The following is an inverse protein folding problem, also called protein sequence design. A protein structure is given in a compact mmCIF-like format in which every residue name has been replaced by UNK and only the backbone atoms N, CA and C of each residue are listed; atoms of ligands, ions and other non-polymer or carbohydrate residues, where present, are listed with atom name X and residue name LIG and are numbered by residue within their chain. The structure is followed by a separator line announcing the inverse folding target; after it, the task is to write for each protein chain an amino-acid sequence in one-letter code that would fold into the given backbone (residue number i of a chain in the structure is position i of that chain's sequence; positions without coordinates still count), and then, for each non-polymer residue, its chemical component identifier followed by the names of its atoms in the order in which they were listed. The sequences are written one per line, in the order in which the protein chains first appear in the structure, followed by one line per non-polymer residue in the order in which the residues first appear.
data_IF_863441527574
#
_entry.id   IF_863441527574
#
_cell.length_a   1.000
_cell.length_b   1.000
_cell.length_c   1.000
_cell.angle_alpha   90.00
_cell.angle_beta   90.00
_cell.angle_gamma   90.00
#
_symmetry.space_group_name_H-M   'P 1'
#
loop_
_entity.id
_entity.type
_entity.pdbx_description
1 polymer ?
#
# COMPACT_ATOMS: atom_id res chain seq x y z
N UNK A 1 29.75 -3.39 2.49
CA UNK A 1 29.69 -2.98 3.62
C UNK A 1 28.93 -2.46 4.48
N UNK A 2 27.99 -3.05 5.42
CA UNK A 2 27.09 -2.32 6.81
C UNK A 2 27.19 -0.93 6.78
N UNK A 3 26.51 0.01 5.68
CA UNK A 3 26.43 1.41 6.11
C UNK A 3 26.11 2.16 7.90
N UNK A 4 26.92 2.26 8.66
CA UNK A 4 25.98 3.35 9.95
C UNK A 4 25.69 4.31 9.38
N UNK A 5 24.24 5.05 9.74
CA UNK A 5 24.19 6.17 9.10
C UNK A 5 23.81 6.79 10.36
N UNK A 6 24.14 8.65 10.75
CA UNK A 6 23.74 9.43 11.75
C UNK A 6 22.76 10.23 10.98
N UNK A 7 21.77 10.19 11.56
CA UNK A 7 20.89 11.62 11.48
C UNK A 7 20.59 12.26 12.30
N UNK A 8 20.53 13.87 12.16
CA UNK A 8 20.43 14.77 13.37
C UNK A 8 18.77 15.14 12.91
N UNK A 9 17.71 14.81 13.97
CA UNK A 9 16.50 15.82 13.67
C UNK A 9 16.30 16.48 14.67
N UNK A 10 14.93 16.94 14.55
CA UNK A 10 14.17 17.58 15.51
C UNK A 10 13.44 15.81 16.39
N UNK A 11 14.05 16.34 17.80
CA UNK A 11 13.37 15.48 18.91
C UNK A 11 12.38 14.88 18.39
N UNK A 12 11.79 13.27 18.57
CA UNK A 12 10.41 12.63 18.54
C UNK A 12 9.12 13.54 19.33
N UNK A 13 9.97 13.58 20.05
CA UNK A 13 8.84 14.29 21.73
C UNK A 13 8.50 15.80 20.97
N UNK A 14 9.55 16.53 19.96
CA UNK A 14 9.14 18.05 20.07
C UNK A 14 7.84 18.17 19.26
N UNK A 15 7.14 17.66 18.71
CA UNK A 15 5.32 17.63 18.06
C UNK A 15 4.29 17.37 19.56
N UNK A 16 5.03 17.07 21.09
CA UNK A 16 4.29 16.60 22.12
C UNK A 16 4.63 17.32 23.10
N UNK A 17 5.15 18.19 23.48
CA UNK A 17 5.64 18.91 24.52
C UNK A 17 4.44 19.59 25.13
N UNK A 18 2.95 20.36 24.33
CA UNK A 18 2.17 20.40 25.13
C UNK A 18 1.27 19.54 26.14
N UNK A 19 1.81 18.21 25.63
CA UNK A 19 1.12 16.83 26.13
C UNK A 19 1.73 16.24 27.63
N UNK A 20 3.11 17.45 27.67
CA UNK A 20 3.98 16.75 28.60
C UNK A 20 4.10 17.51 30.36
N UNK A 21 2.91 16.66 31.23
CA UNK A 21 3.24 17.62 32.13
C UNK A 21 4.53 17.78 33.09
N UNK A 22 4.84 18.71 33.01
CA UNK A 22 6.27 19.34 33.47
C UNK A 22 7.16 18.71 34.93
N UNK A 23 5.62 17.79 35.73
CA UNK A 23 6.11 16.89 37.25
C UNK A 23 5.83 15.74 37.01
N UNK A 24 5.37 15.37 36.04
CA UNK A 24 5.25 13.98 35.67
C UNK A 24 6.10 13.10 35.31
N UNK A 25 6.17 11.67 35.58
CA UNK A 25 6.34 10.72 35.38
C UNK A 25 6.12 9.30 34.30
N UNK A 26 6.98 9.35 33.64
CA UNK A 26 6.56 8.72 32.24
C UNK A 26 7.52 7.43 32.01
N UNK A 27 6.92 6.51 31.85
CA UNK A 27 7.39 5.43 31.34
C UNK A 27 7.80 4.96 29.86
N UNK A 28 8.09 3.92 29.44
CA UNK A 28 8.47 3.86 27.84
C UNK A 28 6.97 3.15 27.46
N UNK A 29 6.14 2.66 27.78
CA UNK A 29 4.55 2.22 27.90
C UNK A 29 3.16 4.08 27.66
N UNK A 30 4.20 5.01 28.68
CA UNK A 30 3.73 6.44 28.35
C UNK A 30 4.08 7.05 27.50
N UNK A 31 5.16 6.94 27.04
CA UNK A 31 5.88 7.64 25.61
C UNK A 31 5.54 6.86 24.71
N UNK A 32 5.32 5.73 24.27
CA UNK A 32 4.39 4.96 23.44
C UNK A 32 3.17 5.33 23.02
N UNK A 33 2.30 5.52 24.08
CA UNK A 33 1.30 6.35 24.16
C UNK A 33 0.58 7.45 23.67
N UNK A 34 1.90 8.07 24.23
CA UNK A 34 1.93 9.61 24.12
C UNK A 34 1.86 10.39 22.75
N UNK A 35 3.41 9.80 22.13
CA UNK A 35 3.42 9.59 20.62
C UNK A 35 2.70 8.77 19.45
N UNK A 36 1.51 8.06 19.89
CA UNK A 36 0.71 7.42 19.32
C UNK A 36 1.66 5.76 18.57
N UNK A 37 2.60 5.61 18.97
CA UNK A 37 3.33 4.60 18.47
C UNK A 37 3.45 3.22 19.25
N UNK A 38 3.98 2.25 18.18
CA UNK A 38 3.68 0.59 19.24
C UNK A 38 4.75 0.94 20.01
N UNK A 39 4.85 0.32 21.20
CA UNK A 39 5.31 -0.07 22.40
C UNK A 39 6.54 -0.70 21.94
N UNK A 40 7.25 -1.29 20.84
CA UNK A 40 8.30 -2.22 19.94
C UNK A 40 8.85 -1.07 19.38
N UNK A 41 8.05 0.05 18.90
CA UNK A 41 8.84 0.89 18.32
C UNK A 41 9.50 2.30 19.55
N UNK A 42 8.66 2.46 20.50
CA UNK A 42 8.89 3.27 21.48
C UNK A 42 10.72 2.47 22.30
N UNK A 43 10.55 1.11 22.49
CA UNK A 43 11.70 1.00 22.88
C UNK A 43 12.77 0.84 21.93
N UNK A 44 12.95 0.85 20.38
CA UNK A 44 14.04 0.92 19.98
C UNK A 44 14.50 2.36 20.10
N UNK A 45 13.19 3.77 19.80
CA UNK A 45 13.96 4.73 19.96
C UNK A 45 14.83 5.04 21.18
N UNK A 46 13.86 4.77 22.63
CA UNK A 46 14.66 4.84 23.73
C UNK A 46 16.32 3.71 23.70
N UNK A 47 16.29 2.51 23.07
CA UNK A 47 17.47 1.60 22.73
C UNK A 47 18.66 2.67 22.01
N UNK A 48 18.38 3.16 21.20
CA UNK A 48 19.11 4.14 20.46
C UNK A 48 19.37 5.90 20.65
N UNK A 49 19.40 5.94 21.98
CA UNK A 49 19.81 7.50 22.90
C UNK A 49 18.34 8.23 22.82
N UNK A 50 17.06 7.84 21.91
CA UNK A 50 16.37 9.38 21.75
C UNK A 50 15.83 9.65 23.16
N UNK A 51 15.89 8.91 23.72
CA UNK A 51 15.76 8.66 25.53
C UNK A 51 16.66 8.68 26.57
N UNK A 52 17.91 9.23 26.45
CA UNK A 52 19.12 9.39 27.34
C UNK A 52 18.80 10.21 28.21
N UNK A 53 18.66 9.86 29.46
CA UNK A 53 18.33 10.28 30.68
C UNK A 53 20.07 10.19 30.76
N UNK A 54 19.95 12.01 31.17
CA UNK A 54 21.75 12.85 31.71
C UNK A 54 22.29 11.89 33.09
N UNK A 55 21.95 10.51 33.35
CA UNK A 55 22.79 10.61 34.85
C UNK A 55 22.02 9.09 35.51
N UNK A 56 21.55 8.34 34.86
CA UNK A 56 20.76 7.39 35.60
C UNK A 56 21.26 5.58 34.13
N UNK A 57 22.50 5.37 34.94
CA UNK A 57 23.25 4.03 34.26
C UNK A 57 22.22 2.93 34.34
N UNK A 58 22.07 2.48 32.85
CA UNK A 58 20.72 0.98 32.62
C UNK A 58 21.45 0.31 33.40
N UNK A 59 22.58 -0.45 34.15
CA UNK A 59 22.30 -1.21 35.04
C UNK A 59 21.89 -1.87 36.35
N UNK A 60 21.08 -1.02 36.80
CA UNK A 60 19.91 -1.30 37.94
C UNK A 60 18.82 -1.65 37.66
N UNK A 61 18.62 -3.01 37.44
CA UNK A 61 17.09 -3.08 36.71
C UNK A 61 16.18 -2.96 37.22
N UNK A 62 15.63 -1.76 36.96
CA UNK A 62 14.56 -1.21 37.14
C UNK A 62 13.86 -0.08 35.50
N UNK A 63 12.46 -0.57 35.49
CA UNK A 63 11.96 0.46 34.64
C UNK A 63 12.48 1.46 34.06
N UNK A 64 12.62 2.15 33.33
CA UNK A 64 13.33 3.10 32.17
C UNK A 64 12.20 4.31 32.72
N UNK A 65 12.11 5.24 33.44
CA UNK A 65 11.21 6.24 33.71
C UNK A 65 12.14 7.80 33.50
N UNK A 66 11.22 8.70 33.13
CA UNK A 66 11.83 9.93 32.81
C UNK A 66 10.76 11.23 33.79
N UNK A 67 11.25 11.99 34.18
CA UNK A 67 10.13 13.22 34.80
C UNK A 67 9.76 13.78 33.17
N UNK A 68 8.76 14.56 33.29
CA UNK A 68 8.38 15.57 32.55
C UNK A 68 9.18 16.70 31.93
N UNK A 69 10.02 17.30 33.13
CA UNK A 69 10.76 17.87 32.95
C UNK A 69 12.06 17.66 31.85
N UNK A 70 12.41 16.13 32.68
CA UNK A 70 13.17 15.97 31.39
C UNK A 70 13.14 15.89 29.95
N UNK A 71 11.80 15.40 29.52
CA UNK A 71 11.34 14.63 28.54
C UNK A 71 11.06 16.34 27.54
N UNK A 72 10.96 17.26 28.36
CA UNK A 72 10.62 18.59 27.65
C UNK A 72 12.06 19.07 27.40
N UNK A 73 12.79 18.91 27.85
CA UNK A 73 14.00 19.65 27.67
C UNK A 73 14.81 18.72 26.51
N UNK A 74 14.79 17.15 26.43
CA UNK A 74 15.12 16.34 25.26
C UNK A 74 14.32 16.50 24.49
N UNK A 75 12.77 17.04 24.37
CA UNK A 75 12.44 17.49 22.76
C UNK A 75 13.06 18.73 22.37
N UNK A 76 13.50 19.72 22.85
CA UNK A 76 14.21 20.76 22.47
C UNK A 76 15.83 20.67 22.15
N UNK A 77 15.93 19.62 22.28
CA UNK A 77 17.46 19.20 21.87
C UNK A 77 17.45 17.99 20.23
N UNK A 78 18.35 18.57 19.57
CA UNK A 78 18.26 17.68 18.43
C UNK A 78 18.54 16.36 18.81
N UNK A 79 18.02 15.11 18.23
CA UNK A 79 18.57 14.00 18.33
C UNK A 79 19.35 13.10 17.36
N UNK A 80 20.45 12.83 18.15
CA UNK A 80 21.52 12.00 16.77
C UNK A 80 21.39 10.30 17.18
N UNK A 81 20.62 9.89 16.12
CA UNK A 81 20.04 8.16 16.31
C UNK A 81 20.86 7.84 15.43
N UNK A 82 21.59 7.12 15.89
CA UNK A 82 22.49 5.84 14.88
C UNK A 82 21.30 4.88 13.98
N UNK A 83 21.52 4.65 12.99
CA UNK A 83 20.72 3.61 12.16
C UNK A 83 21.69 2.61 11.45
N UNK A 84 21.92 1.21 12.22
CA UNK A 84 22.62 0.49 12.10
C UNK A 84 21.90 -0.51 10.89
N UNK A 85 22.63 -0.58 9.72
CA UNK A 85 21.87 -1.70 9.07
C UNK A 85 22.35 -3.14 9.22
N UNK A 86 23.19 -3.40 9.76
CA UNK A 86 23.68 -4.82 10.28
C UNK A 86 22.79 -5.48 11.34
N UNK A 87 22.23 -4.25 12.24
CA UNK A 87 21.28 -5.04 13.17
C UNK A 87 19.91 -4.95 12.81
N UNK A 88 18.98 -4.00 12.34
CA UNK A 88 17.95 -4.07 11.76
C UNK A 88 17.41 -4.12 10.50
N UNK A 89 16.29 -4.82 10.60
CA UNK A 89 15.71 -4.99 9.19
C UNK A 89 15.42 -3.55 8.32
N UNK A 90 14.95 -3.28 7.06
CA UNK A 90 15.51 -1.82 6.42
C UNK A 90 14.04 -1.50 6.59
N UNK A 91 12.95 -2.23 6.73
CA UNK A 91 11.64 -1.36 7.23
C UNK A 91 11.49 -0.63 8.66
N UNK A 92 12.42 -1.20 9.65
CA UNK A 92 12.29 -0.76 11.02
C UNK A 92 13.40 0.32 10.90
N UNK A 93 14.24 0.57 10.12
CA UNK A 93 15.41 1.58 9.96
C UNK A 93 14.41 2.78 8.77
N UNK A 94 13.41 2.25 7.99
CA UNK A 94 12.62 3.27 7.73
C UNK A 94 11.60 3.98 8.40
N UNK A 95 11.50 3.51 9.31
CA UNK A 95 9.97 3.77 10.39
C UNK A 95 11.06 5.22 11.40
N UNK A 96 12.31 4.07 11.97
CA UNK A 96 13.11 5.33 12.69
C UNK A 96 13.51 6.19 12.30
N UNK A 97 13.43 6.57 10.41
CA UNK A 97 13.53 7.84 9.64
C UNK A 97 14.69 7.47 8.99
N UNK A 98 15.31 6.46 8.24
CA UNK A 98 16.61 6.32 7.38
C UNK A 98 15.48 6.65 5.87
N UNK A 99 16.36 6.94 5.28
CA UNK A 99 15.55 7.27 3.77
C UNK A 99 16.53 6.75 2.88
N UNK A 100 17.75 5.92 3.05
CA UNK A 100 18.12 5.45 1.76
C UNK A 100 17.70 4.41 1.06
N UNK A 101 17.99 4.42 -0.20
CA UNK A 101 17.67 3.36 -1.45
C UNK A 101 16.45 2.31 -0.69
N UNK A 102 17.59 1.32 0.46
CA UNK A 102 17.47 0.19 0.25
C UNK A 102 16.52 0.09 1.27
N UNK A 103 16.19 1.30 2.19
CA UNK A 103 15.13 1.42 3.31
C UNK A 103 13.66 2.17 2.52
N UNK A 104 13.96 2.62 1.74
CA UNK A 104 12.59 2.78 0.99
C UNK A 104 12.13 2.12 0.06
N UNK A 105 12.97 0.97 -0.69
CA UNK A 105 12.36 0.06 -1.25
C UNK A 105 11.66 -1.07 -0.51
N UNK A 106 12.21 -1.47 0.77
CA UNK A 106 11.85 -2.51 1.32
C UNK A 106 10.34 -1.85 2.04
N UNK A 107 10.03 -0.98 2.18
CA UNK A 107 9.02 0.35 2.97
C UNK A 107 7.95 0.06 1.91
N UNK A 108 8.34 0.37 0.34
CA UNK A 108 7.47 0.54 -0.35
C UNK A 108 6.68 -1.25 -0.76
N UNK A 109 8.14 -2.27 -0.67
CA UNK A 109 7.35 -3.76 -0.94
C UNK A 109 6.79 -3.77 0.20
N UNK A 110 6.68 -3.63 0.96
CA UNK A 110 6.17 -3.52 2.41
C UNK A 110 4.48 -3.38 2.65
N UNK A 111 4.48 -1.88 1.96
CA UNK A 111 3.40 -1.22 1.76
C UNK A 111 2.52 -2.10 0.45
N UNK A 112 3.08 -2.39 -0.32
CA UNK A 112 2.82 -3.17 -1.88
C UNK A 112 2.05 -4.26 -1.20
N UNK A 113 2.63 -4.65 -0.58
CA UNK A 113 2.35 -6.47 0.37
C UNK A 113 0.87 -6.43 1.04
N UNK A 114 1.31 -5.51 1.98
CA UNK A 114 0.12 -5.01 2.68
C UNK A 114 -1.49 -4.78 1.91
N UNK A 115 -1.12 -3.58 1.23
CA UNK A 115 -2.02 -3.07 -0.01
C UNK A 115 -2.78 -4.60 -0.92
N UNK A 116 -1.90 -5.48 -1.04
CA UNK A 116 -2.14 -6.79 -1.96
C UNK A 116 -2.91 -7.66 -0.67
N UNK A 117 -2.72 -7.80 0.24
CA UNK A 117 -3.25 -8.85 1.44
C UNK A 117 -4.47 -8.20 1.58
N UNK A 118 -5.00 -6.61 1.83
CA UNK A 118 -5.94 -6.02 1.88
C UNK A 118 -6.79 -6.47 0.91
N UNK A 119 -6.49 -5.79 -0.34
CA UNK A 119 -7.47 -6.53 -1.51
C UNK A 119 -7.73 -8.00 -1.76
N UNK A 120 -7.05 -8.60 -1.29
CA UNK A 120 -7.40 -10.17 -1.40
C UNK A 120 -8.67 -10.34 -0.13
N UNK A 121 -8.83 -9.81 0.98
CA UNK A 121 -9.58 -9.71 1.57
C UNK A 121 -10.98 -9.08 1.63
N UNK A 122 -10.84 -8.03 0.66
CA UNK A 122 -12.01 -7.48 -0.09
C UNK A 122 -12.48 -8.20 -0.94
N UNK A 123 -12.03 -8.61 -2.23
CA UNK A 123 -11.87 -9.34 -2.88
C UNK A 123 -11.65 -11.09 -3.32
N UNK A 124 -12.15 -12.02 -2.53
CA UNK A 124 -11.43 -13.01 -2.15
C UNK A 124 -11.57 -13.91 -3.61
N UNK A 125 -10.86 -15.25 -3.73
CA UNK A 125 -10.89 -16.52 -4.84
C UNK A 125 -12.40 -16.32 -5.20
N UNK A 126 -13.07 -16.77 -4.32
CA UNK A 126 -14.54 -17.50 -4.76
C UNK A 126 -14.92 -16.25 -5.38
N UNK A 127 -14.90 -15.32 -5.14
CA UNK A 127 -15.83 -13.70 -5.84
C UNK A 127 -15.19 -13.80 -6.83
N UNK A 128 -13.48 -14.04 -6.99
CA UNK A 128 -12.92 -13.80 -8.04
C UNK A 128 -13.54 -14.89 -9.40
N UNK A 129 -13.42 -15.71 -9.00
CA UNK A 129 -14.10 -17.03 -9.75
C UNK A 129 -15.84 -16.53 -10.15
N UNK A 130 -16.32 -16.09 -9.40
CA UNK A 130 -17.80 -15.89 -9.73
C UNK A 130 -18.16 -14.80 -10.50
N UNK A 131 -17.42 -14.21 -9.78
CA UNK A 131 -17.38 -12.86 -11.19
C UNK A 131 -16.59 -13.08 -12.94
N UNK A 132 -15.64 -14.17 -12.92
CA UNK A 132 -15.56 -14.34 -14.17
C UNK A 132 -16.15 -15.52 -14.70
N UNK A 133 -16.99 -15.96 -13.98
CA UNK A 133 -18.13 -16.85 -14.46
C UNK A 133 -19.71 -16.11 -15.10
N UNK A 134 -20.34 -15.43 -14.26
CA UNK A 134 -21.01 -14.44 -14.64
C UNK A 134 -20.52 -13.69 -16.20
N UNK A 135 -19.24 -13.00 -15.93
CA UNK A 135 -19.54 -12.35 -17.04
C UNK A 135 -18.85 -13.44 -18.59
N UNK A 136 -18.93 -14.62 -18.23
CA UNK A 136 -18.20 -15.49 -19.44
C UNK A 136 -19.70 -16.12 -20.09
N UNK A 137 -20.77 -15.88 -19.14
CA UNK A 137 -22.07 -15.74 -19.54
C UNK A 137 -23.45 -15.17 -19.46
N UNK A 138 -22.20 -13.83 -20.10
CA UNK A 138 -22.61 -12.55 -20.97
C UNK A 138 -23.29 -11.86 -20.01
N UNK A 139 -23.34 -11.29 -18.90
CA UNK A 139 -23.24 -10.44 -17.76
C UNK A 139 -22.11 -9.43 -17.68
N UNK A 140 -22.68 -8.36 -17.64
CA UNK A 140 -21.62 -7.03 -17.53
C UNK A 140 -20.61 -6.96 -16.46
N UNK A 141 -19.38 -6.61 -16.61
CA UNK A 141 -18.90 -6.37 -15.22
C UNK A 141 -19.49 -6.02 -13.99
N UNK A 142 -19.99 -4.43 -14.26
CA UNK A 142 -20.62 -3.27 -13.42
C UNK A 142 -21.78 -4.46 -12.59
N UNK A 143 -22.41 -5.55 -13.31
CA UNK A 143 -23.54 -5.86 -12.65
C UNK A 143 -23.06 -7.30 -12.21
N UNK A 144 -21.90 -8.12 -12.99
CA UNK A 144 -21.20 -9.23 -12.31
C UNK A 144 -20.56 -8.88 -10.72
N UNK A 145 -19.91 -7.79 -10.68
CA UNK A 145 -19.29 -7.11 -9.22
C UNK A 145 -20.21 -7.00 -8.35
N UNK A 146 -21.47 -6.18 -8.58
CA UNK A 146 -22.83 -5.97 -7.70
C UNK A 146 -22.88 -7.31 -6.75
N UNK A 147 -23.14 -8.06 -7.87
CA UNK A 147 -23.80 -9.68 -7.47
C UNK A 147 -22.67 -10.55 -6.43
N UNK A 148 -21.62 -10.60 -6.59
CA UNK A 148 -20.77 -10.92 -5.26
C UNK A 148 -20.52 -9.39 -4.28
N UNK A 149 -21.25 -8.45 -4.31
CA UNK A 149 -21.05 -7.50 -3.28
C UNK A 149 -19.49 -6.94 -3.73
N UNK A 150 -19.02 -6.39 -4.56
CA UNK A 150 -17.86 -5.77 -5.14
C UNK A 150 -18.26 -4.75 -5.98
N UNK A 151 -17.18 -3.70 -6.21
CA UNK A 151 -17.40 -2.61 -7.11
C UNK A 151 -16.37 -2.70 -8.07
N UNK A 152 -17.24 -2.52 -9.51
CA UNK A 152 -16.33 -2.64 -10.61
C UNK A 152 -14.54 -1.88 -10.79
N UNK A 153 -14.69 -0.81 -9.58
CA UNK A 153 -13.11 -0.29 -9.33
C UNK A 153 -12.42 -1.41 -8.50
N UNK A 154 -12.78 -2.09 -7.93
CA UNK A 154 -11.76 -3.13 -7.32
C UNK A 154 -11.89 -4.51 -8.31
N UNK A 155 -13.24 -4.90 -9.40
CA UNK A 155 -12.36 -6.09 -10.14
C UNK A 155 -11.32 -5.49 -11.66
N UNK A 156 -11.73 -3.84 -12.05
CA UNK A 156 -10.46 -3.26 -12.38
C UNK A 156 -9.21 -3.30 -11.84
N UNK A 157 -8.94 -2.52 -10.64
CA UNK A 157 -7.94 -2.46 -9.26
C UNK A 157 -7.26 -3.88 -9.30
N UNK A 158 -7.58 -4.95 -9.27
CA UNK A 158 -7.34 -6.19 -9.50
C UNK A 158 -6.44 -6.99 -10.14
N UNK A 159 -7.14 -6.51 -11.60
CA UNK A 159 -6.59 -7.06 -12.73
C UNK A 159 -5.56 -5.85 -13.22
N UNK A 160 -5.13 -4.94 -12.30
CA UNK A 160 -4.00 -3.65 -12.51
C UNK A 160 -2.50 -4.80 -12.43
N UNK A 161 -2.54 -5.69 -11.16
CA UNK A 161 -1.51 -6.26 -10.65
C UNK A 161 -1.73 -8.03 -10.57
N UNK A 162 -2.71 -8.66 -10.92
CA UNK A 162 -2.88 -9.84 -10.73
C UNK A 162 -3.55 -10.45 -12.53
N UNK A 163 -1.99 -11.06 -13.07
CA UNK A 163 -2.05 -10.76 -14.50
C UNK A 163 -2.58 -12.11 -14.75
N UNK A 164 -2.76 -13.32 -14.04
CA UNK A 164 -3.40 -14.61 -14.10
C UNK A 164 -5.35 -13.90 -13.99
N UNK A 165 -5.75 -13.16 -13.41
CA UNK A 165 -6.93 -12.72 -13.37
C UNK A 165 -7.49 -11.97 -14.33
N UNK A 166 -5.93 -10.86 -15.09
CA UNK A 166 -6.65 -10.06 -15.78
C UNK A 166 -6.30 -10.94 -16.79
N UNK A 167 -5.68 -12.05 -17.22
CA UNK A 167 -6.07 -12.49 -18.67
C UNK A 167 -7.29 -13.75 -18.63
N UNK A 168 -7.74 -14.34 -17.56
CA UNK A 168 -9.24 -14.75 -17.58
C UNK A 168 -10.62 -13.84 -17.83
N UNK A 169 -10.51 -12.76 -16.80
CA UNK A 169 -11.33 -11.06 -17.24
C UNK A 169 -11.27 -10.84 -18.98
N UNK A 170 -10.04 -10.99 -19.19
CA UNK A 170 -9.90 -10.50 -20.72
C UNK A 170 -10.65 -11.46 -21.44
N UNK A 171 -10.73 -13.00 -21.07
CA UNK A 171 -10.51 -13.98 -21.73
C UNK A 171 -12.99 -14.07 -21.76
N UNK A 172 -13.05 -13.93 -20.36
CA UNK A 172 -14.57 -13.88 -20.23
C UNK A 172 -15.31 -12.60 -21.02
N UNK A 173 -14.36 -11.60 -20.86
CA UNK A 173 -15.09 -10.59 -21.88
C UNK A 173 -15.64 -10.40 -23.42
N UNK A 174 -14.29 -11.90 -23.86
CA UNK A 174 -14.94 -11.97 -24.79
C UNK A 174 -16.97 -12.69 -25.54
N UNK A 175 -16.91 -13.20 -24.18
CA UNK A 175 -18.46 -13.46 -24.08
C UNK A 175 -19.61 -12.16 -24.37
N UNK A 176 -18.86 -11.30 -24.13
CA UNK A 176 -19.65 -10.17 -24.35
C UNK A 176 -19.59 -9.62 -25.80
N UNK A 177 -18.47 -10.02 -26.32
CA UNK A 177 -18.61 -9.38 -28.05
C UNK A 177 -19.71 -9.66 -28.99
N UNK A 178 -20.66 -9.07 -29.07
CA UNK A 178 -21.85 -9.20 -29.91
C UNK A 178 -21.21 -9.93 -31.60
N UNK A 179 -20.59 -9.62 -32.13
CA UNK A 179 -19.70 -9.94 -33.44
C UNK A 179 -19.16 -11.18 -33.16
N UNK A 180 -18.20 -11.62 -32.05
CA UNK A 180 -17.43 -12.22 -32.16
C UNK A 180 -15.81 -12.06 -32.33
N UNK A 181 -14.69 -12.67 -32.30
CA UNK A 181 -13.39 -12.29 -32.55
C UNK A 181 -12.96 -12.35 -33.90
N UNK A 182 -13.35 -13.23 -34.48
CA UNK A 182 -13.21 -13.00 -36.09
C UNK A 182 -14.10 -12.14 -36.92
N UNK A 183 -14.79 -11.58 -36.64
CA UNK A 183 -15.64 -10.87 -37.73
C UNK A 183 -15.16 -9.55 -37.70
N UNK A 184 -14.84 -9.40 -39.23
CA UNK A 184 -14.14 -7.77 -39.88
C UNK A 184 -14.72 -6.81 -38.95
N UNK A 185 -16.14 -6.69 -38.24
CA UNK A 185 -16.27 -5.33 -38.13
C UNK A 185 -15.85 -5.28 -36.48
N UNK A 186 -15.78 -5.98 -35.65
CA UNK A 186 -14.74 -5.93 -33.84
C UNK A 186 -14.01 -5.08 -34.30
N UNK A 187 -14.21 -4.35 -33.53
CA UNK A 187 -12.57 -3.13 -33.01
C UNK A 187 -12.67 -2.34 -33.73
N UNK A 188 -14.06 -2.14 -35.38
CA UNK A 188 -14.24 -0.69 -35.88
C UNK A 188 -15.24 0.26 -35.10
N UNK A 189 -15.16 1.41 -35.41
CA UNK A 189 -16.20 2.91 -34.76
C UNK A 189 -17.55 2.17 -35.17
N UNK A 190 -17.75 1.49 -36.10
CA UNK A 190 -19.22 1.03 -36.28
C UNK A 190 -19.36 0.20 -35.71
N UNK A 191 -19.01 -0.99 -35.12
CA UNK A 191 -18.99 -1.97 -34.10
C UNK A 191 -19.49 -1.65 -32.84
N UNK A 192 -18.60 -0.32 -32.25
CA UNK A 192 -18.79 0.42 -30.98
C UNK A 192 -19.98 1.33 -30.93
N UNK A 193 -20.20 1.19 -32.00
CA UNK A 193 -21.41 2.30 -31.92
C UNK A 193 -23.16 1.43 -32.15
N UNK A 194 -22.84 0.29 -32.68
CA UNK A 194 -23.89 -0.16 -33.16
C UNK A 194 -24.52 0.21 -34.34
N UNK A 195 -25.47 -0.47 -34.77
CA UNK A 195 -26.43 0.04 -35.94
C UNK A 195 -27.40 1.50 -35.82
N UNK A 196 -27.14 2.20 -36.56
CA UNK A 196 -28.33 3.55 -36.29
C UNK A 196 -29.29 3.40 -36.24
N UNK A 197 -30.25 2.07 -36.81
CA UNK A 197 -31.45 1.36 -36.41
C UNK A 197 -32.27 0.74 -34.99
N UNK A 198 -30.94 0.55 -34.49
CA UNK A 198 -30.97 -0.10 -33.45
C UNK A 198 -31.25 -1.86 -33.37
N UNK A 199 -30.75 -2.50 -34.20
CA UNK A 199 -30.63 -3.88 -34.78
C UNK A 199 -29.62 -4.48 -34.33
N UNK A 200 -28.93 -3.70 -34.26
CA UNK A 200 -27.57 -4.73 -33.35
C UNK A 200 -26.62 -3.64 -32.37
N UNK A 201 -27.11 -4.24 -31.28
CA UNK A 201 -26.20 -3.53 -29.75
C UNK A 201 -24.92 -2.87 -30.59
N UNK A 202 -24.62 -2.24 -29.88
CA UNK A 202 -22.91 -1.49 -30.13
C UNK A 202 -21.99 -2.41 -29.01
N UNK A 203 -20.88 -2.89 -29.66
CA UNK A 203 -19.96 -3.95 -29.19
C UNK A 203 -20.13 -3.35 -27.75
N UNK A 204 -20.02 -4.26 -26.51
CA UNK A 204 -20.52 -3.70 -25.35
C UNK A 204 -18.39 -4.39 -24.07
N UNK A 205 -18.10 -5.47 -25.28
CA UNK A 205 -16.90 -6.16 -25.08
C UNK A 205 -15.35 -5.17 -24.46
N UNK A 206 -15.06 -4.77 -23.18
CA UNK A 206 -14.06 -4.07 -23.52
C UNK A 206 -12.66 -4.57 -23.74
N UNK A 207 -12.46 -5.99 -24.56
CA UNK A 207 -11.69 -6.86 -24.75
C UNK A 207 -11.12 -6.27 -26.15
N UNK A 208 -12.24 -6.30 -27.22
CA UNK A 208 -11.53 -5.62 -28.45
C UNK A 208 -11.04 -4.23 -28.97
N UNK A 209 -11.51 -3.58 -27.60
CA UNK A 209 -10.97 -1.92 -27.00
C UNK A 209 -9.41 -2.40 -26.70
N UNK A 210 -8.75 -2.92 -25.83
CA UNK A 210 -7.82 -3.02 -25.11
C UNK A 210 -6.87 -3.41 -26.49
N UNK A 211 -7.06 -4.51 -27.10
CA UNK A 211 -6.91 -5.25 -28.16
C UNK A 211 -6.22 -4.74 -29.35
N UNK A 212 -7.17 -3.78 -29.79
CA UNK A 212 -6.90 -2.51 -30.93
C UNK A 212 -5.95 -1.34 -30.01
N UNK A 213 -6.02 -0.67 -28.81
CA UNK A 213 -4.95 -0.29 -28.68
C UNK A 213 -3.73 -1.04 -28.62
N UNK A 214 -3.98 -2.30 -28.22
CA UNK A 214 -2.67 -2.71 -28.01
C UNK A 214 -1.81 -3.08 -29.81
N UNK A 215 -3.30 -3.59 -30.64
CA UNK A 215 -2.23 -3.59 -32.27
C UNK A 215 -2.00 -2.11 -32.97
N UNK A 216 -2.83 -1.28 -32.36
CA UNK A 216 -2.23 0.07 -33.76
C UNK A 216 -0.93 0.36 -32.26
N UNK A 217 -0.66 -0.03 -31.26
CA UNK A 217 0.42 0.70 -30.99
C UNK A 217 1.78 -0.17 -31.48
N UNK A 218 1.54 -1.77 -31.78
CA UNK A 218 2.79 -2.35 -32.55
C UNK A 218 2.48 -1.90 -33.62
N UNK A 219 1.83 -1.32 -34.91
CA UNK A 219 2.01 -1.09 -36.02
C UNK A 219 2.69 0.55 -36.27
N UNK A 220 2.42 1.23 -34.81
CA UNK A 220 2.84 2.57 -35.17
C UNK A 220 4.74 2.58 -34.83
N UNK A 221 5.05 1.22 -33.87
CA UNK A 221 6.21 0.92 -33.83
C UNK A 221 7.46 0.05 -34.45
N UNK A 222 7.00 -0.67 -35.53
CA UNK A 222 7.18 -1.12 -36.82
C UNK A 222 7.28 -0.09 -37.42
#
# INVERSE_FOLDING_TARGET
MPQVRHVVRSHPLAPYTDKIAADGLYTLPDLAALMGISRSSAHVLAAHGAFSSNGADPRRGRTRQWTGAELLLMATRPVRITLDHAQFAPETLYRLGCRCDGCMDAHAAASREWKRTAADQKFPAPQREEVLRLVAQGTPVPTAAAAVGVTPHCVAGRATWDTAFADALDQALWSLCTWGQTDPQCGTAAAYRGSRDHTTPGCRGTACRSWRRGASRQERAG
#
